data_IF_129361390778
#
_entry.id   IF_129361390778
#
_cell.length_a   1.000
_cell.length_b   1.000
_cell.length_c   1.000
_cell.angle_alpha   90.00
_cell.angle_beta   90.00
_cell.angle_gamma   90.00
#
_symmetry.space_group_name_H-M   'P 1'
#
loop_
_entity.id
_entity.type
_entity.pdbx_description
1 polymer ?
#
# COMPACT_ATOMS: atom_id res chain seq x y z
N UNK A 1 5.64 10.11 -45.02
CA UNK A 1 4.95 10.39 -43.14
C UNK A 1 4.96 8.52 -42.83
N UNK A 2 6.23 8.23 -42.05
CA UNK A 2 6.13 7.02 -41.74
C UNK A 2 6.72 7.49 -40.02
N UNK A 3 6.41 7.14 -39.00
CA UNK A 3 6.09 6.49 -37.33
C UNK A 3 6.72 7.55 -37.15
N UNK A 4 6.05 8.11 -35.97
CA UNK A 4 6.37 8.25 -34.68
C UNK A 4 6.01 7.20 -33.59
N UNK A 5 5.27 6.20 -33.94
CA UNK A 5 4.85 5.01 -33.50
C UNK A 5 6.35 3.99 -33.40
N UNK A 6 6.94 4.16 -34.19
CA UNK A 6 7.79 3.01 -33.92
C UNK A 6 9.17 3.46 -32.81
N UNK A 7 9.56 4.35 -32.48
CA UNK A 7 10.73 4.82 -31.47
C UNK A 7 10.14 4.49 -29.92
N UNK A 8 8.66 4.81 -29.67
CA UNK A 8 8.44 3.99 -28.10
C UNK A 8 8.28 2.53 -28.13
N UNK A 9 8.49 1.32 -28.98
CA UNK A 9 9.04 0.51 -28.85
C UNK A 9 10.66 -0.01 -28.13
N UNK A 10 11.29 0.30 -28.75
CA UNK A 10 12.55 -0.17 -28.30
C UNK A 10 12.98 0.83 -27.11
N UNK A 11 12.63 1.61 -26.10
CA UNK A 11 12.67 2.25 -24.67
C UNK A 11 12.19 1.16 -23.76
N UNK A 12 11.06 0.59 -24.37
CA UNK A 12 10.04 -0.24 -22.98
C UNK A 12 11.14 -1.68 -22.42
N UNK A 13 12.27 -1.79 -22.94
CA UNK A 13 12.77 -2.85 -22.64
C UNK A 13 13.70 -2.31 -21.13
N UNK A 14 14.33 -1.59 -20.81
CA UNK A 14 15.05 -1.14 -19.98
C UNK A 14 14.54 0.14 -18.67
N UNK A 15 13.15 0.16 -18.87
CA UNK A 15 13.29 1.33 -17.91
C UNK A 15 11.52 0.23 -16.70
N UNK A 16 12.01 -0.74 -16.68
CA UNK A 16 10.77 -2.00 -15.69
C UNK A 16 11.64 -2.24 -14.52
N UNK A 17 13.42 -1.79 -14.19
CA UNK A 17 13.60 -2.08 -12.72
C UNK A 17 13.87 -0.85 -11.99
N UNK A 18 12.20 -1.38 -11.42
CA UNK A 18 12.26 -0.57 -9.92
C UNK A 18 13.54 -1.53 -9.00
N UNK A 19 14.44 -0.98 -8.61
CA UNK A 19 15.43 -0.62 -7.71
C UNK A 19 14.87 -1.22 -6.28
N UNK A 20 14.12 -2.63 -6.55
CA UNK A 20 13.61 -3.17 -5.44
C UNK A 20 14.68 -3.55 -4.50
N UNK A 21 14.67 -3.54 -3.01
CA UNK A 21 15.54 -4.02 -2.38
C UNK A 21 14.89 -4.90 -1.12
N UNK A 22 15.32 -6.47 -1.62
CA UNK A 22 14.88 -7.97 -0.89
C UNK A 22 16.30 -8.03 0.12
N UNK A 23 16.93 -7.36 0.61
CA UNK A 23 17.97 -7.62 1.87
C UNK A 23 17.37 -6.95 2.97
N UNK A 24 16.59 -7.74 3.87
CA UNK A 24 16.06 -7.23 5.51
C UNK A 24 16.43 -8.03 6.32
N UNK A 25 17.99 -8.19 7.54
CA UNK A 25 17.94 -9.23 7.97
C UNK A 25 17.51 -8.82 9.59
N UNK A 26 16.50 -7.78 9.44
CA UNK A 26 15.47 -7.53 11.05
C UNK A 26 15.08 -8.93 11.56
N UNK A 27 15.41 -8.88 12.66
CA UNK A 27 14.34 -10.36 13.84
C UNK A 27 13.43 -9.87 13.79
N UNK A 28 12.21 -10.79 13.82
CA UNK A 28 11.01 -10.27 14.69
C UNK A 28 11.12 -10.25 16.15
N UNK A 29 10.35 -9.14 16.93
CA UNK A 29 10.40 -8.65 18.30
C UNK A 29 11.53 -7.82 18.67
N UNK A 30 12.63 -7.28 17.97
CA UNK A 30 13.56 -6.80 17.72
C UNK A 30 13.65 -5.42 17.65
N UNK A 31 13.64 -4.53 18.59
CA UNK A 31 13.49 -2.89 18.49
C UNK A 31 14.96 -2.84 17.79
N UNK A 32 14.78 -2.14 16.53
CA UNK A 32 15.89 -1.44 15.85
C UNK A 32 15.68 0.36 15.52
N UNK A 33 16.36 1.11 15.72
CA UNK A 33 16.63 2.53 15.60
C UNK A 33 17.23 3.00 14.82
N UNK A 34 16.07 3.37 13.44
CA UNK A 34 16.69 3.30 12.40
C UNK A 34 16.75 4.95 12.07
N UNK A 35 16.51 5.60 13.08
CA UNK A 35 17.04 7.34 13.00
C UNK A 35 16.79 7.46 14.07
N UNK A 36 17.22 8.90 14.96
CA UNK A 36 17.23 9.62 16.69
C UNK A 36 15.91 9.50 15.84
N UNK A 37 14.97 8.98 17.36
CA UNK A 37 13.31 9.00 17.50
C UNK A 37 12.62 8.48 16.77
N UNK A 38 12.96 7.44 15.62
CA UNK A 38 12.24 6.54 15.01
C UNK A 38 12.35 4.96 15.33
N UNK A 39 11.92 4.28 15.76
CA UNK A 39 12.40 3.01 15.70
C UNK A 39 11.35 2.16 15.61
N UNK A 40 11.80 0.74 14.79
CA UNK A 40 10.61 -0.34 14.27
C UNK A 40 10.93 -1.75 15.07
N UNK A 41 9.92 -2.28 14.66
CA UNK A 41 9.75 -3.61 15.49
C UNK A 41 9.02 -4.48 14.42
N UNK A 42 9.55 -5.73 13.73
CA UNK A 42 9.24 -6.71 12.87
C UNK A 42 8.51 -7.38 13.84
N UNK A 43 6.76 -7.59 12.85
CA UNK A 43 5.97 -8.57 13.46
C UNK A 43 6.85 -9.88 12.60
N UNK A 44 6.34 -11.13 13.60
CA UNK A 44 6.24 -12.67 12.90
C UNK A 44 5.39 -13.23 12.31
N UNK A 45 4.87 -12.47 11.11
CA UNK A 45 3.91 -12.90 9.96
C UNK A 45 4.40 -12.73 9.04
N UNK A 46 5.74 -13.84 8.49
CA UNK A 46 6.06 -13.75 6.94
C UNK A 46 5.20 -14.32 6.05
N UNK A 47 5.32 -13.61 4.85
CA UNK A 47 4.26 -14.34 3.62
C UNK A 47 4.39 -14.05 2.22
N UNK A 48 3.75 -14.31 1.29
CA UNK A 48 3.95 -13.88 0.19
C UNK A 48 3.08 -12.57 -0.08
N UNK A 49 2.74 -11.63 0.68
CA UNK A 49 2.06 -10.14 1.26
C UNK A 49 2.92 -9.38 1.60
N UNK A 50 3.52 -10.20 2.95
CA UNK A 50 3.95 -9.14 4.59
C UNK A 50 5.72 -9.23 4.33
N UNK A 51 6.31 -9.97 2.96
CA UNK A 51 7.77 -10.37 3.05
C UNK A 51 8.42 -11.16 4.30
N UNK A 52 8.62 -10.31 4.88
CA UNK A 52 9.62 -10.87 6.43
C UNK A 52 8.59 -10.33 7.50
N UNK A 53 7.70 -9.64 7.43
CA UNK A 53 6.25 -9.94 8.34
C UNK A 53 5.88 -8.18 8.35
N UNK A 54 5.47 -7.79 9.27
CA UNK A 54 4.73 -6.27 8.88
C UNK A 54 5.51 -5.84 10.15
N UNK A 55 6.00 -4.21 9.45
CA UNK A 55 6.48 -3.34 10.47
C UNK A 55 5.53 -1.93 11.38
N UNK A 56 5.73 -2.20 12.70
CA UNK A 56 5.19 -1.19 13.35
C UNK A 56 6.77 0.00 13.88
N UNK A 57 6.13 1.51 13.88
CA UNK A 57 6.61 2.37 13.94
C UNK A 57 6.71 2.96 15.47
N UNK A 58 7.87 3.02 16.25
CA UNK A 58 7.57 3.99 17.31
C UNK A 58 8.35 5.59 17.19
N UNK A 59 7.62 6.54 17.19
CA UNK A 59 7.72 8.05 17.03
C UNK A 59 7.58 8.63 18.16
N UNK A 60 9.01 9.20 18.44
CA UNK A 60 9.31 10.28 19.75
C UNK A 60 10.02 9.41 20.44
N UNK A 61 10.38 10.30 21.83
CA UNK A 61 11.13 9.82 22.79
C UNK A 61 10.06 10.64 24.00
N UNK A 62 10.09 9.97 25.48
CA UNK A 62 9.08 10.15 26.36
C UNK A 62 8.42 9.84 26.21
N UNK A 63 7.49 10.95 25.59
CA UNK A 63 5.90 10.97 24.88
C UNK A 63 6.17 10.38 23.49
N UNK A 64 5.32 8.92 23.08
CA UNK A 64 5.43 8.41 21.40
C UNK A 64 4.20 8.16 20.95
N UNK A 65 4.27 8.43 19.88
CA UNK A 65 3.38 7.88 18.86
C UNK A 65 3.99 6.00 18.37
N UNK A 66 2.54 5.65 18.47
CA UNK A 66 2.88 4.03 17.28
C UNK A 66 2.36 3.99 16.48
N UNK A 67 2.74 3.50 14.79
CA UNK A 67 2.25 3.75 14.38
C UNK A 67 2.12 2.39 13.25
N UNK A 68 0.55 1.54 13.42
CA UNK A 68 0.45 0.49 12.64
C UNK A 68 0.59 -0.36 13.31
N UNK A 69 0.04 -0.99 14.68
CA UNK A 69 0.38 -1.91 15.65
C UNK A 69 0.13 -3.09 15.69
N UNK A 70 0.44 -3.74 14.42
CA UNK A 70 0.73 -4.75 13.78
C UNK A 70 -1.02 -5.89 13.71
N UNK A 71 -0.69 -7.15 13.50
CA UNK A 71 -1.88 -8.28 13.56
C UNK A 71 -2.22 -8.65 15.21
N UNK A 72 -3.46 -8.90 15.06
CA UNK A 72 -3.93 -9.63 16.10
C UNK A 72 -2.93 -11.10 17.17
N UNK A 73 -1.27 -10.22 17.53
CA UNK A 73 -0.49 -11.00 17.88
C UNK A 73 -0.20 -10.79 19.02
N UNK A 74 -0.45 -11.33 20.08
CA UNK A 74 0.05 -10.75 21.35
C UNK A 74 1.23 -10.73 21.58
N UNK A 75 2.41 -11.98 20.83
CA UNK A 75 3.95 -11.19 20.97
C UNK A 75 4.64 -10.04 20.63
N UNK A 76 3.65 -9.74 19.14
CA UNK A 76 4.23 -8.76 18.93
C UNK A 76 3.93 -7.53 19.66
N UNK A 77 2.30 -6.93 20.15
CA UNK A 77 1.93 -6.68 21.47
C UNK A 77 2.71 -6.06 22.34
N UNK A 78 3.46 -7.58 23.31
CA UNK A 78 4.14 -7.47 24.26
C UNK A 78 5.48 -6.85 23.64
N UNK A 79 5.67 -6.63 22.67
CA UNK A 79 7.17 -6.34 21.87
C UNK A 79 7.08 -4.47 22.17
N UNK A 80 6.39 -4.46 21.20
CA UNK A 80 5.76 -3.18 21.39
C UNK A 80 5.80 -2.19 22.71
N UNK A 81 4.84 -2.90 23.76
CA UNK A 81 4.80 -2.39 25.03
C UNK A 81 6.13 -2.50 25.93
N UNK A 82 6.60 -3.89 25.13
CA UNK A 82 8.46 -3.72 26.48
C UNK A 82 9.24 -2.27 25.37
N UNK A 83 9.30 -2.03 24.28
CA UNK A 83 10.07 -0.95 23.75
C UNK A 83 9.58 0.10 24.18
N UNK A 84 8.46 0.36 24.92
CA UNK A 84 8.26 1.88 25.12
C UNK A 84 8.39 1.73 26.78
N UNK A 85 8.78 0.88 27.38
CA UNK A 85 8.53 0.86 28.46
C UNK A 85 9.24 2.01 29.69
N UNK A 86 8.45 2.95 30.41
CA UNK A 86 9.33 4.03 31.01
C UNK A 86 8.72 5.32 30.00
N UNK A 87 8.01 4.79 28.80
CA UNK A 87 7.90 6.04 28.35
C UNK A 87 5.85 5.96 28.30
N UNK A 88 5.38 6.95 27.82
CA UNK A 88 3.36 7.18 27.61
C UNK A 88 3.48 7.20 26.23
N UNK A 89 2.66 6.31 25.79
CA UNK A 89 1.96 6.16 24.37
C UNK A 89 1.14 7.01 24.31
N UNK A 90 1.03 8.17 23.67
CA UNK A 90 -0.17 9.19 23.49
C UNK A 90 -0.75 8.95 22.39
N UNK A 91 -0.53 8.29 21.02
CA UNK A 91 -0.89 8.18 20.25
C UNK A 91 -1.03 7.07 18.96
N UNK A 92 -1.90 6.18 18.73
CA UNK A 92 -1.63 4.70 18.40
C UNK A 92 -1.89 5.50 16.76
N UNK A 93 -1.42 5.79 15.49
CA UNK A 93 -1.68 5.88 14.06
C UNK A 93 -2.06 5.09 13.27
N UNK A 94 -2.78 4.89 12.83
CA UNK A 94 -3.45 3.28 11.78
C UNK A 94 -2.95 4.11 9.86
N UNK A 95 -2.48 3.82 9.16
CA UNK A 95 -1.95 3.92 8.16
C UNK A 95 -3.24 3.44 7.31
N UNK A 96 -4.34 2.29 7.46
CA UNK A 96 -5.13 1.42 6.45
C UNK A 96 -5.50 0.60 7.77
N UNK A 97 -6.52 -0.38 6.95
CA UNK A 97 -7.37 -1.39 7.96
C UNK A 97 -7.20 -2.62 7.24
N UNK A 98 -5.62 -3.07 6.99
CA UNK A 98 -5.78 -4.44 6.52
C UNK A 98 -5.34 -4.65 8.24
N UNK A 99 -5.84 -6.31 8.32
CA UNK A 99 -5.27 -6.99 9.36
C UNK A 99 -4.16 -7.62 9.91
N UNK A 100 -3.11 -6.88 8.97
CA UNK A 100 -1.48 -7.07 9.47
C UNK A 100 -1.31 -5.87 10.32
N UNK A 101 -1.68 -4.86 9.71
CA UNK A 101 -1.92 -3.48 10.60
C UNK A 101 -2.58 -2.59 11.70
N UNK A 102 -4.08 -2.96 11.47
CA UNK A 102 -4.77 -2.66 12.54
C UNK A 102 -5.23 -3.36 13.92
N UNK A 103 -5.14 -4.40 13.96
CA UNK A 103 -6.06 -5.38 15.10
C UNK A 103 -5.34 -5.34 16.25
N UNK A 104 -4.47 -5.04 16.50
CA UNK A 104 -3.55 -4.92 18.01
C UNK A 104 -3.39 -3.73 18.28
N UNK A 105 -4.57 -2.74 17.47
CA UNK A 105 -5.41 -1.02 18.35
C UNK A 105 -5.86 -1.11 19.30
N UNK A 106 -6.72 -2.26 19.87
CA UNK A 106 -7.44 -2.34 20.68
C UNK A 106 -6.10 -2.69 21.88
N UNK A 107 -5.68 -3.29 22.23
CA UNK A 107 -4.76 -4.00 23.04
C UNK A 107 -3.36 -3.24 23.69
N UNK A 108 -3.31 -2.16 23.01
CA UNK A 108 -2.12 -1.36 22.81
C UNK A 108 -3.03 -0.32 23.65
N UNK A 109 -4.29 0.42 22.70
CA UNK A 109 -5.00 1.17 23.48
C UNK A 109 -5.31 0.91 24.67
N UNK A 110 -5.75 -0.59 24.92
CA UNK A 110 -6.21 -1.02 26.63
C UNK A 110 -4.99 -0.84 27.62
N UNK A 111 -4.06 -0.89 27.27
CA UNK A 111 -2.59 -1.13 27.87
C UNK A 111 -2.03 0.18 28.21
N UNK A 112 -2.22 1.40 26.88
CA UNK A 112 -1.67 2.56 27.34
C UNK A 112 -2.38 3.99 27.30
N UNK A 113 -3.91 3.66 26.98
CA UNK A 113 -4.67 5.02 27.17
C UNK A 113 -4.49 6.21 26.09
N UNK A 114 -4.13 5.28 25.03
CA UNK A 114 -3.52 5.91 23.61
C UNK A 114 -4.86 6.41 22.69
N UNK A 115 -4.42 7.76 22.13
CA UNK A 115 -5.99 8.20 21.38
C UNK A 115 -5.73 7.73 19.73
N UNK A 116 -6.10 6.68 19.03
CA UNK A 116 -6.44 6.41 18.16
C UNK A 116 -6.88 7.59 16.70
N UNK A 117 -5.59 7.62 15.98
CA UNK A 117 -5.50 8.10 14.75
C UNK A 117 -5.86 7.52 13.54
N UNK A 118 -7.13 7.81 12.39
CA UNK A 118 -6.57 7.21 10.91
C UNK A 118 -7.76 7.82 10.27
N UNK A 119 -7.69 7.42 8.48
CA UNK A 119 -8.90 8.59 7.84
C UNK A 119 -10.11 7.68 8.42
N UNK A 120 -10.10 6.37 8.98
CA UNK A 120 -11.60 6.11 9.16
C UNK A 120 -11.67 4.65 9.69
N UNK A 121 -13.09 3.98 9.54
CA UNK A 121 -13.35 2.71 9.38
C UNK A 121 -13.02 2.13 7.73
N UNK A 122 -12.80 0.78 8.13
CA UNK A 122 -12.45 -0.01 6.51
C UNK A 122 -13.78 0.52 5.98
N UNK A 123 -13.58 0.83 4.39
CA UNK A 123 -14.37 0.78 3.68
C UNK A 123 -13.99 0.60 2.32
N UNK A 124 -14.99 -0.28 1.13
CA UNK A 124 -14.46 -0.19 -0.09
C UNK A 124 -14.45 1.18 -0.84
N UNK A 125 -13.23 1.04 -1.73
CA UNK A 125 -13.97 2.57 -2.99
C UNK A 125 -14.68 2.34 -3.84
N UNK A 126 -15.57 1.77 -4.20
CA UNK A 126 -16.30 1.45 -4.42
C UNK A 126 -17.60 0.46 -4.11
N UNK A 127 -18.74 0.80 -4.34
CA UNK A 127 -19.95 -0.54 -3.67
C UNK A 127 -19.48 -1.97 -5.20
N UNK A 128 -20.20 -2.96 -4.32
CA UNK A 128 -19.40 -4.11 -4.46
C UNK A 128 -20.97 -4.40 -5.89
N UNK A 129 -20.24 -4.88 -7.11
CA UNK A 129 -21.27 -5.15 -7.97
C UNK A 129 -21.88 -6.68 -7.60
N UNK A 130 -23.24 -7.19 -8.29
CA UNK A 130 -23.71 -7.95 -7.83
C UNK A 130 -23.21 -9.30 -7.89
N UNK A 131 -22.51 -9.08 -9.29
CA UNK A 131 -22.11 -10.40 -10.23
C UNK A 131 -20.50 -10.62 -9.70
N UNK A 132 -20.11 -9.87 -8.38
CA UNK A 132 -18.74 -10.26 -7.68
C UNK A 132 -19.09 -11.41 -6.98
N UNK A 133 -18.73 -12.60 -7.16
CA UNK A 133 -19.19 -13.91 -6.57
C UNK A 133 -17.39 -14.08 -5.54
N UNK A 134 -16.45 -13.01 -5.15
CA UNK A 134 -15.43 -13.78 -4.26
C UNK A 134 -15.49 -12.98 -3.32
N UNK A 135 -15.03 -12.20 -2.17
CA UNK A 135 -14.92 -11.51 -1.19
C UNK A 135 -13.46 -11.00 -1.14
N UNK A 136 -12.33 -10.09 -1.79
CA UNK A 136 -10.95 -10.01 -1.79
C UNK A 136 -10.89 -9.06 -0.16
N UNK A 137 -12.14 -8.79 0.60
CA UNK A 137 -11.48 -7.83 1.54
C UNK A 137 -11.62 -8.65 2.42
N UNK A 138 -11.08 -10.20 2.59
CA UNK A 138 -10.92 -11.29 3.54
C UNK A 138 -9.99 -10.16 4.75
N UNK A 139 -8.74 -9.34 4.15
CA UNK A 139 -7.52 -8.85 4.41
C UNK A 139 -8.36 -7.89 5.68
N UNK A 140 -9.43 -6.88 5.60
CA UNK A 140 -10.12 -5.71 5.96
C UNK A 140 -10.00 -6.62 7.83
N UNK A 141 -9.45 -5.27 8.47
CA UNK A 141 -10.00 -5.12 9.82
C UNK A 141 -11.58 -4.72 9.49
N UNK A 142 -12.72 -5.10 9.74
CA UNK A 142 -14.05 -4.78 9.89
C UNK A 142 -14.76 -3.93 11.11
N UNK A 143 -13.65 -4.57 12.77
CA UNK A 143 -14.55 -3.99 13.68
C UNK A 143 -13.38 -2.30 13.77
N UNK A 144 -12.19 -2.20 13.48
CA UNK A 144 -11.90 -0.94 13.41
C UNK A 144 -12.08 0.28 13.97
N UNK A 145 -12.24 1.01 14.75
CA UNK A 145 -13.08 2.61 14.47
C UNK A 145 -11.59 3.37 15.31
N UNK A 146 -11.07 4.08 14.60
CA UNK A 146 -10.36 5.22 15.04
C UNK A 146 -11.20 6.05 16.59
N UNK A 147 -10.40 6.62 17.61
CA UNK A 147 -10.67 7.58 18.54
C UNK A 147 -11.44 9.27 17.49
N UNK A 148 -10.15 9.58 16.56
CA UNK A 148 -9.76 10.53 15.98
C UNK A 148 -9.94 10.45 14.39
N UNK A 149 -10.51 10.82 13.48
CA UNK A 149 -11.03 10.69 12.36
C UNK A 149 -9.82 11.64 11.03
N UNK A 150 -8.62 12.04 11.22
CA UNK A 150 -7.75 12.85 10.18
C UNK A 150 -7.96 12.52 8.93
N UNK A 151 -7.69 14.13 8.21
CA UNK A 151 -8.08 13.95 6.83
C UNK A 151 -6.63 14.74 6.33
N UNK A 152 -6.46 14.55 5.04
CA UNK A 152 -5.26 14.50 4.41
C UNK A 152 -4.50 16.54 4.23
N UNK A 153 -3.42 16.60 5.23
CA UNK A 153 -3.22 18.04 5.41
C UNK A 153 -3.06 18.47 6.60
N UNK A 154 -4.34 17.56 7.96
CA UNK A 154 -3.88 17.50 9.09
C UNK A 154 -2.63 17.32 9.75
N UNK A 155 -2.47 17.99 10.64
CA UNK A 155 -0.93 17.49 11.52
C UNK A 155 -1.52 17.30 12.87
N UNK A 156 -0.95 16.27 13.24
CA UNK A 156 -0.91 15.42 14.35
C UNK A 156 0.24 15.65 15.30
N UNK A 157 0.28 16.46 16.33
CA UNK A 157 0.85 17.03 17.09
C UNK A 157 1.57 16.32 18.51
N UNK A 158 3.13 15.73 18.64
CA UNK A 158 3.02 15.10 19.92
C UNK A 158 4.06 15.84 21.24
N UNK A 159 4.95 15.65 21.63
CA UNK A 159 5.97 16.11 22.39
C UNK A 159 7.39 15.85 21.76
N UNK A 160 7.98 16.93 20.59
CA UNK A 160 9.48 16.37 20.08
C UNK A 160 8.45 16.16 18.74
N UNK A 161 7.51 15.87 18.33
CA UNK A 161 7.22 15.33 17.28
C UNK A 161 6.16 15.79 16.70
N UNK A 162 5.39 15.68 14.98
CA UNK A 162 4.85 16.73 14.42
C UNK A 162 4.50 15.57 13.03
N UNK A 163 3.54 14.80 13.03
CA UNK A 163 2.82 14.26 11.66
C UNK A 163 2.24 14.92 10.59
N UNK A 164 2.11 15.24 9.91
CA UNK A 164 1.25 15.58 8.34
C UNK A 164 0.24 13.73 8.06
N UNK A 165 -0.78 14.26 8.20
CA UNK A 165 -1.77 13.18 7.58
C UNK A 165 -2.05 13.40 6.39
N UNK A 166 -1.17 12.59 5.49
CA UNK A 166 -1.33 12.73 3.80
C UNK A 166 -1.97 11.47 3.49
N UNK A 167 -3.00 12.04 2.73
CA UNK A 167 -4.30 10.85 2.16
C UNK A 167 -3.73 10.19 0.61
N UNK A 168 -3.60 8.83 0.97
CA UNK A 168 -3.12 7.84 0.33
C UNK A 168 -3.82 6.78 -0.31
N UNK A 169 -5.45 7.13 -0.79
CA UNK A 169 -5.67 5.81 -1.11
C UNK A 169 -5.76 5.01 -2.49
N UNK A 170 -6.02 4.34 -2.48
CA UNK A 170 -5.85 3.40 -3.65
C UNK A 170 -5.35 1.76 -3.34
N UNK A 171 -4.49 1.51 -2.84
CA UNK A 171 -4.30 0.19 -1.95
C UNK A 171 -5.61 -0.27 -1.62
N UNK A 172 -6.06 0.61 -0.34
CA UNK A 172 -7.20 0.95 0.48
C UNK A 172 -7.93 2.00 0.06
N UNK A 173 -9.06 2.07 -0.14
CA UNK A 173 -9.69 3.59 0.33
C UNK A 173 -9.64 4.46 1.62
N UNK A 174 -9.20 3.80 2.45
CA UNK A 174 -8.94 4.46 3.98
C UNK A 174 -7.41 4.57 4.23
N UNK A 175 -6.66 4.33 2.99
CA UNK A 175 -4.98 4.73 3.37
C UNK A 175 -4.57 5.88 3.89
N UNK A 176 -4.02 5.91 4.45
CA UNK A 176 -2.94 7.23 4.91
C UNK A 176 -1.69 7.01 4.57
N UNK A 177 -0.56 8.10 4.70
CA UNK A 177 0.55 7.88 5.00
C UNK A 177 0.61 8.94 6.20
N UNK A 178 2.27 9.02 6.70
CA UNK A 178 2.26 10.01 7.71
C UNK A 178 3.77 10.58 7.66
N UNK A 179 3.52 12.01 7.56
CA UNK A 179 4.70 12.75 7.01
C UNK A 179 4.99 13.21 8.01
N UNK A 180 6.90 13.23 8.43
CA UNK A 180 7.00 14.05 9.62
C UNK A 180 8.40 15.31 8.36
N UNK A 181 8.03 16.79 7.88
CA UNK A 181 8.40 17.15 7.32
C UNK A 181 9.78 17.42 7.65
N UNK A 182 9.83 18.24 9.23
CA UNK A 182 11.46 18.15 9.35
C UNK A 182 12.17 17.43 9.57
N UNK A 183 11.68 16.21 9.13
CA UNK A 183 12.80 14.83 9.48
C UNK A 183 13.03 14.51 8.16
N UNK A 184 12.40 15.44 7.13
CA UNK A 184 12.43 14.18 5.86
C UNK A 184 11.95 12.86 5.73
N UNK A 185 11.15 12.47 6.81
CA UNK A 185 10.83 11.30 6.58
C UNK A 185 8.92 10.87 6.43
N UNK A 186 8.67 9.92 5.81
CA UNK A 186 6.93 9.44 5.37
C UNK A 186 6.89 8.20 5.76
N UNK A 187 6.04 7.94 6.55
CA UNK A 187 5.71 6.30 6.80
C UNK A 187 4.42 6.22 5.92
N UNK A 188 4.60 5.44 4.48
CA UNK A 188 3.98 5.21 3.65
C UNK A 188 3.02 3.42 3.55
N UNK A 189 2.78 3.10 4.96
CA UNK A 189 1.98 1.65 4.69
C UNK A 189 2.39 1.16 3.64
N UNK A 190 1.38 0.70 2.77
CA UNK A 190 1.29 -0.22 2.16
C UNK A 190 1.19 0.12 0.78
N UNK A 191 1.12 1.83 0.37
CA UNK A 191 1.25 2.39 -0.96
C UNK A 191 2.32 2.12 -1.53
N UNK A 192 3.30 2.67 -0.82
CA UNK A 192 5.09 2.34 -1.51
C UNK A 192 5.93 0.97 -0.70
N UNK A 193 5.99 -0.02 -1.23
CA UNK A 193 7.12 -0.75 -0.65
C UNK A 193 8.35 -1.14 -1.60
N UNK A 194 9.66 -1.29 -0.67
CA UNK A 194 10.93 -1.38 -1.46
C UNK A 194 11.00 -2.55 -1.78
N UNK A 195 10.14 -3.92 -1.45
CA UNK A 195 10.77 -5.09 -2.20
C UNK A 195 9.87 -5.82 -3.17
N UNK A 196 8.30 -5.10 -3.47
CA UNK A 196 7.46 -5.67 -3.94
C UNK A 196 6.66 -4.13 -4.75
N UNK A 197 6.19 -4.29 -5.13
CA UNK A 197 4.90 -3.13 -6.09
C UNK A 197 3.72 -3.98 -5.33
N UNK A 198 2.89 -2.92 -4.56
CA UNK A 198 1.63 -3.01 -3.68
C UNK A 198 0.26 -3.58 -4.86
N UNK A 199 -0.26 -4.23 -3.32
CA UNK A 199 -1.51 -4.57 -4.74
C UNK A 199 -2.72 -3.69 -4.70
N UNK A 200 -2.98 -3.27 -5.89
CA UNK A 200 -4.65 -2.88 -5.90
C UNK A 200 -6.06 -4.04 -6.14
N UNK A 201 -6.45 -4.24 -5.13
CA UNK A 201 -7.58 -5.06 -5.48
C UNK A 201 -9.10 -4.67 -5.37
N UNK A 202 -9.81 -3.97 -5.93
CA UNK A 202 -10.88 -4.15 -6.33
C UNK A 202 -11.97 -5.07 -5.54
N UNK A 203 -13.01 -4.37 -4.90
CA UNK A 203 -13.40 -3.40 -4.31
C UNK A 203 -13.01 -2.13 -3.72
N UNK A 204 -11.73 -2.71 -2.79
CA UNK A 204 -11.09 -2.42 -1.57
C UNK A 204 -10.21 -1.15 -2.26
N UNK A 205 -9.13 -1.27 -3.13
CA UNK A 205 -8.16 -0.76 -3.78
C UNK A 205 -8.81 -0.32 -5.03
N UNK A 206 -8.45 0.82 -5.32
CA UNK A 206 -8.78 1.56 -6.97
C UNK A 206 -7.52 2.33 -7.81
N UNK A 207 -7.01 1.78 -9.08
CA UNK A 207 -5.77 2.18 -9.70
C UNK A 207 -6.00 3.50 -9.70
N UNK A 208 -7.15 4.29 -10.15
CA UNK A 208 -7.36 5.46 -10.55
C UNK A 208 -6.90 5.97 -9.16
N UNK A 209 -6.97 6.26 -7.62
CA UNK A 209 -6.76 6.78 -6.65
C UNK A 209 -5.30 6.38 -6.36
N UNK A 210 -4.89 5.24 -6.59
CA UNK A 210 -3.22 4.81 -6.56
C UNK A 210 -2.31 5.71 -7.46
N UNK A 211 -2.81 5.76 -8.71
CA UNK A 211 -1.98 6.53 -9.79
C UNK A 211 -2.16 8.30 -9.10
N UNK A 212 -3.39 8.62 -8.66
CA UNK A 212 -3.09 9.77 -8.32
C UNK A 212 -2.77 9.78 -6.54
N UNK A 213 -2.29 9.04 -5.96
CA UNK A 213 -1.52 8.51 -4.51
C UNK A 213 -0.40 8.80 -4.86
N UNK A 214 0.08 8.49 -5.75
CA UNK A 214 1.35 7.89 -5.93
C UNK A 214 2.11 9.48 -6.97
N UNK A 215 1.08 10.30 -7.84
CA UNK A 215 1.65 11.71 -8.16
C UNK A 215 1.46 12.29 -7.22
N UNK A 216 1.31 12.66 -5.83
CA UNK A 216 0.62 13.10 -4.64
C UNK A 216 2.21 13.14 -4.32
N UNK A 217 2.93 11.57 -3.48
CA UNK A 217 3.66 11.34 -3.01
C UNK A 217 5.30 11.53 -4.07
N UNK A 218 5.39 11.54 -5.58
CA UNK A 218 6.37 12.05 -6.20
C UNK A 218 6.65 13.70 -6.18
N UNK A 219 5.71 14.55 -5.56
CA UNK A 219 5.89 16.22 -5.86
C UNK A 219 6.07 15.90 -4.17
N UNK A 220 6.61 15.10 -2.97
CA UNK A 220 6.52 15.78 -1.96
C UNK A 220 7.92 15.67 -1.71
N UNK A 221 8.67 16.71 -0.53
CA UNK A 221 10.08 16.99 -0.19
C UNK A 221 10.58 15.93 0.95
N UNK A 222 9.91 14.71 1.08
CA UNK A 222 10.86 13.59 2.51
C UNK A 222 11.46 12.44 1.45
N UNK A 223 12.08 12.81 1.93
CA UNK A 223 13.52 11.65 1.24
C UNK A 223 13.70 9.96 1.57
N UNK A 224 13.34 10.26 2.66
CA UNK A 224 13.32 8.54 3.73
C UNK A 224 11.89 8.23 3.45
N UNK A 225 11.45 6.98 2.90
CA UNK A 225 10.34 6.61 3.32
C UNK A 225 10.15 5.04 4.01
N UNK A 226 9.56 5.04 4.69
CA UNK A 226 9.07 3.59 5.92
C UNK A 226 7.95 3.09 5.01
N UNK A 227 8.39 1.69 4.98
CA UNK A 227 6.95 1.06 4.25
C UNK A 227 6.24 0.13 5.56
N UNK A 228 5.26 -0.75 5.53
CA UNK A 228 4.36 -1.34 5.89
C UNK A 228 5.39 -2.51 6.00
N UNK A 229 5.82 -3.18 4.97
CA UNK A 229 7.03 -3.95 5.11
C UNK A 229 8.37 -3.90 4.24
N UNK A 230 9.55 -4.42 4.63
CA UNK A 230 10.51 -4.80 4.15
C UNK A 230 11.74 -3.54 4.48
N UNK A 231 12.66 -3.57 3.83
CA UNK A 231 13.07 -2.11 3.88
C UNK A 231 12.69 -0.59 4.16
N UNK A 232 13.38 -0.05 4.53
CA UNK A 232 13.50 1.33 3.95
C UNK A 232 13.63 1.83 2.69
N UNK A 233 13.07 2.89 2.02
CA UNK A 233 12.89 3.15 1.08
C UNK A 233 13.99 4.93 0.62
N UNK A 234 15.43 4.85 0.55
CA UNK A 234 15.65 6.46 -0.08
C UNK A 234 14.87 7.04 -1.13
N UNK A 235 15.51 8.18 -1.30
CA UNK A 235 15.35 9.18 -2.47
C UNK A 235 13.60 9.18 -2.66
N UNK A 236 12.60 8.58 -2.29
CA UNK A 236 11.18 8.15 -2.00
C UNK A 236 10.41 8.74 -3.59
N UNK A 237 10.81 9.97 -2.93
CA UNK A 237 9.97 10.61 -4.27
C UNK A 237 10.14 9.80 -5.76
N UNK A 238 11.54 9.83 -5.96
CA UNK A 238 12.42 9.20 -7.31
C UNK A 238 12.17 7.87 -7.03
N UNK A 239 11.94 6.89 -6.41
CA UNK A 239 11.42 5.59 -6.30
C UNK A 239 10.16 5.63 -6.86
N UNK A 240 8.94 6.75 -6.05
CA UNK A 240 7.85 6.36 -6.65
C UNK A 240 7.54 6.98 -8.07
N UNK A 241 8.41 7.64 -8.64
CA UNK A 241 8.47 7.92 -10.17
C UNK A 241 8.33 6.49 -10.98
N UNK A 242 9.77 5.55 -10.61
CA UNK A 242 9.67 4.11 -10.91
C UNK A 242 8.28 3.13 -10.78
N UNK A 243 7.47 3.59 -9.43
CA UNK A 243 6.12 2.73 -9.52
C UNK A 243 5.21 3.35 -10.72
N UNK A 244 5.13 4.64 -10.80
CA UNK A 244 3.76 5.42 -11.82
C UNK A 244 4.77 4.73 -12.99
N UNK A 245 5.89 4.88 -13.54
CA UNK A 245 6.20 4.12 -14.96
C UNK A 245 6.18 2.61 -14.96
N UNK A 246 6.17 1.59 -14.33
CA UNK A 246 5.80 0.36 -13.99
C UNK A 246 4.64 -0.08 -14.49
N UNK A 247 3.65 0.94 -13.66
CA UNK A 247 1.85 0.99 -13.71
C UNK A 247 1.29 1.26 -14.97
N UNK A 248 2.23 2.46 -15.77
CA UNK A 248 1.82 2.88 -17.26
C UNK A 248 2.32 1.53 -18.11
N UNK A 249 3.32 1.32 -17.84
CA UNK A 249 3.92 0.24 -18.84
C UNK A 249 3.20 -1.33 -18.74
N UNK A 250 2.67 -1.69 -17.10
CA UNK A 250 1.42 -2.55 -17.05
C UNK A 250 0.32 -2.33 -17.47
N UNK A 251 -0.43 -1.20 -17.86
CA UNK A 251 -1.34 -0.87 -18.59
C UNK A 251 -1.34 -0.95 -20.06
N UNK A 252 0.12 -0.59 -20.77
CA UNK A 252 0.18 -0.41 -21.49
C UNK A 252 0.38 -2.15 -22.82
N UNK A 253 0.83 -3.04 -21.44
CA UNK A 253 0.92 -4.09 -21.69
C UNK A 253 -0.71 -5.16 -21.33
N UNK A 254 -1.15 -4.46 -20.75
CA UNK A 254 -2.62 -5.06 -20.94
C UNK A 254 -3.38 -4.12 -22.19
N UNK A 255 -3.28 -3.23 -22.78
CA UNK A 255 -4.28 -3.21 -23.86
C UNK A 255 -3.19 -3.55 -25.40
N UNK A 256 -1.91 -4.05 -25.36
CA UNK A 256 -1.17 -4.69 -25.84
C UNK A 256 -1.32 -6.38 -26.02
N UNK A 257 -1.92 -6.47 -25.35
CA UNK A 257 -2.91 -7.95 -25.27
C UNK A 257 -3.91 -8.19 -25.99
N UNK A 258 -4.87 -6.91 -25.63
CA UNK A 258 -6.23 -6.80 -25.92
C UNK A 258 -6.37 -6.64 -27.17
N UNK A 259 -5.46 -5.40 -28.00
CA UNK A 259 -5.34 -5.57 -29.19
C UNK A 259 -5.22 -6.91 -29.89
N UNK A 260 -4.86 -8.09 -29.45
CA UNK A 260 -4.71 -9.32 -30.24
C UNK A 260 -6.00 -9.86 -30.38
N UNK A 261 -6.99 -9.20 -29.43
CA UNK A 261 -8.60 -9.94 -29.60
C UNK A 261 -9.24 -9.81 -28.17
N UNK A 262 -10.31 -10.19 -27.69
CA UNK A 262 -10.75 -10.13 -26.65
C UNK A 262 -10.15 -11.37 -25.42
N UNK A 263 -10.10 -11.40 -24.05
CA UNK A 263 -9.77 -11.83 -23.17
C UNK A 263 -10.25 -11.86 -21.90
N UNK A 264 -10.00 -13.04 -21.67
CA UNK A 264 -10.16 -12.60 -19.59
C UNK A 264 -9.41 -12.36 -19.04
N UNK A 265 -9.39 -11.98 -17.23
CA UNK A 265 -8.13 -11.57 -16.57
C UNK A 265 -7.18 -13.16 -16.73
N UNK A 266 -7.60 -14.28 -16.46
CA UNK A 266 -6.66 -15.29 -16.36
C UNK A 266 -5.28 -15.32 -17.77
N UNK A 267 -6.79 -15.19 -18.96
CA UNK A 267 -5.61 -15.36 -20.33
C UNK A 267 -4.98 -13.77 -20.14
N UNK A 268 -4.87 -12.59 -19.85
CA UNK A 268 -4.04 -11.27 -19.64
C UNK A 268 -3.11 -11.53 -18.72
N UNK A 269 -3.24 -12.07 -17.47
CA UNK A 269 -2.21 -12.36 -16.66
C UNK A 269 -1.31 -13.42 -17.27
N UNK A 270 -1.43 -14.49 -17.91
CA UNK A 270 -0.63 -15.11 -18.42
C UNK A 270 0.26 -15.08 -19.62
N UNK A 271 -0.40 -13.77 -19.95
CA UNK A 271 0.61 -13.14 -21.57
C UNK A 271 1.85 -11.70 -20.77
N UNK A 272 1.31 -11.08 -19.37
CA UNK A 272 1.70 -10.24 -18.77
C UNK A 272 2.91 -10.28 -17.65
N UNK A 273 2.21 -11.56 -16.61
CA UNK A 273 2.72 -11.77 -15.82
C UNK A 273 3.90 -13.37 -16.59
N UNK A 274 5.17 -13.32 -16.51
CA UNK A 274 5.84 -14.04 -17.01
C UNK A 274 6.63 -14.36 -15.21
N UNK A 275 7.06 -15.91 -14.95
CA UNK A 275 7.32 -16.41 -14.07
C UNK A 275 7.06 -15.89 -12.75
N UNK A 276 5.77 -15.51 -12.64
CA UNK A 276 5.36 -14.96 -11.20
C UNK A 276 5.65 -16.01 -10.42
N UNK A 277 5.29 -15.83 -8.64
CA UNK A 277 5.24 -17.28 -8.46
C UNK A 277 3.43 -17.68 -8.24
N UNK A 278 3.07 -19.03 -8.17
CA UNK A 278 1.37 -19.29 -8.58
C UNK A 278 0.81 -18.62 -7.26
N UNK A 279 1.44 -18.60 -6.14
CA UNK A 279 0.65 -17.93 -4.80
C UNK A 279 0.43 -16.75 -5.22
N UNK A 280 1.01 -16.15 -5.87
CA UNK A 280 0.23 -14.41 -6.53
C UNK A 280 -0.53 -14.11 -7.37
N UNK A 281 -0.61 -15.67 -8.40
CA UNK A 281 -1.55 -15.25 -9.49
C UNK A 281 -3.33 -14.94 -9.36
N UNK A 282 -3.55 -14.76 -8.20
CA UNK A 282 -4.54 -14.34 -7.84
C UNK A 282 -4.61 -12.76 -7.85
N UNK A 283 -3.54 -12.38 -6.40
CA UNK A 283 -3.24 -11.06 -6.50
C UNK A 283 -3.25 -10.13 -7.97
N UNK A 284 -2.21 -10.56 -8.93
CA UNK A 284 -1.95 -10.54 -10.07
C UNK A 284 -3.66 -10.25 -10.51
N UNK A 285 -4.26 -11.45 -10.69
CA UNK A 285 -5.80 -11.20 -11.49
C UNK A 285 -6.82 -9.85 -10.99
N UNK A 286 -6.43 -9.58 -9.21
CA UNK A 286 -7.11 -8.31 -8.99
C UNK A 286 -6.31 -6.88 -9.73
N UNK A 287 -4.96 -6.94 -9.56
CA UNK A 287 -4.01 -6.08 -9.72
C UNK A 287 -4.29 -5.69 -11.77
N UNK A 288 -4.78 -6.57 -12.39
CA UNK A 288 -5.28 -6.88 -13.93
C UNK A 288 -6.47 -6.23 -13.69
N UNK A 289 -7.09 -6.65 -12.64
CA UNK A 289 -8.84 -6.17 -12.79
C UNK A 289 -8.90 -4.51 -12.58
N UNK A 290 -7.89 -4.15 -11.30
CA UNK A 290 -7.95 -2.65 -11.25
C UNK A 290 -7.51 -1.50 -12.17
N UNK A 291 -6.67 -2.02 -13.17
CA UNK A 291 -6.62 -1.49 -14.31
C UNK A 291 -7.44 -1.70 -15.35
N UNK A 292 -7.80 -2.96 -15.50
CA UNK A 292 -9.31 -2.76 -16.42
C UNK A 292 -10.39 -1.76 -15.54
N UNK A 293 -10.78 -1.66 -15.05
CA UNK A 293 -11.94 -1.11 -14.31
C UNK A 293 -12.03 0.24 -14.41
N UNK A 294 -10.36 0.81 -14.50
CA UNK A 294 -10.08 2.12 -14.93
C UNK A 294 -10.47 2.66 -16.16
N UNK A 295 -9.27 1.23 -17.13
CA UNK A 295 -10.03 1.26 -18.53
C UNK A 295 -10.83 1.71 -19.27
N UNK A 296 -11.90 1.03 -18.43
CA UNK A 296 -13.31 0.89 -18.56
C UNK A 296 -14.24 1.88 -18.30
N UNK A 297 -13.77 2.92 -17.42
CA UNK A 297 -14.00 4.28 -17.07
C UNK A 297 -13.92 5.21 -18.01
N UNK A 298 -12.37 4.74 -18.86
CA UNK A 298 -12.09 6.36 -19.50
C UNK A 298 -12.61 5.53 -21.03
N UNK A 299 -13.41 4.44 -21.04
CA UNK A 299 -13.79 4.15 -22.26
C UNK A 299 -13.09 3.76 -23.72
N UNK A 300 -11.92 3.38 -22.70
CA UNK A 300 -11.07 2.55 -23.65
C UNK A 300 -11.05 1.00 -23.95
N UNK A 301 -11.32 0.52 -22.78
CA UNK A 301 -11.98 -1.31 -23.25
C UNK A 301 -13.77 -1.09 -22.53
N UNK A 302 -14.22 -2.32 -23.19
CA UNK A 302 -15.65 -2.25 -22.89
C UNK A 302 -15.62 -3.75 -22.22
N UNK A 303 -16.55 -4.44 -21.53
CA UNK A 303 -17.22 -5.36 -21.09
C UNK A 303 -18.49 -5.86 -21.18
N UNK A 304 -18.82 -7.24 -21.22
CA UNK A 304 -20.33 -7.00 -20.83
C UNK A 304 -20.67 -7.34 -19.56
N UNK A 305 -21.42 -5.94 -19.33
CA UNK A 305 -22.31 -5.81 -17.73
C UNK A 305 -20.63 -5.04 -16.99
N UNK A 306 -20.85 -5.54 -15.60
CA UNK A 306 -19.90 -4.77 -14.74
C UNK A 306 -18.49 -5.47 -14.96
N UNK A 307 -17.24 -4.61 -14.99
CA UNK A 307 -16.12 -5.04 -14.81
C UNK A 307 -15.30 -5.71 -13.39
N UNK A 308 -15.42 -7.40 -13.98
CA UNK A 308 -15.27 -8.46 -12.73
C UNK A 308 -14.21 -9.34 -12.87
N UNK A 309 -13.68 -9.95 -11.75
CA UNK A 309 -12.78 -11.09 -12.14
C UNK A 309 -12.92 -12.13 -13.34
N UNK A 310 -14.35 -12.69 -13.59
CA UNK A 310 -14.50 -13.32 -14.55
C UNK A 310 -15.01 -12.80 -15.40
N UNK A 311 -14.71 -11.48 -16.07
CA UNK A 311 -15.52 -10.83 -17.18
C UNK A 311 -14.31 -10.86 -18.19
N UNK A 312 -14.90 -10.59 -19.39
CA UNK A 312 -14.33 -10.39 -20.95
C UNK A 312 -13.97 -9.51 -21.36
N UNK A 313 -12.54 -8.92 -21.81
CA UNK A 313 -12.59 -7.54 -22.43
C UNK A 313 -12.43 -7.29 -23.48
N UNK A 314 -12.56 -6.23 -24.26
CA UNK A 314 -11.87 -5.69 -25.50
C UNK A 314 -11.81 -4.63 -25.55
N UNK A 315 -10.82 -4.08 -26.43
CA UNK A 315 -10.75 -2.68 -26.82
C UNK A 315 -12.58 -2.17 -27.47
N UNK A 316 -12.06 -0.70 -26.93
CA UNK A 316 -13.12 -0.03 -27.82
C UNK A 316 -12.48 0.33 -29.05
N UNK A 317 -13.60 0.14 -30.19
CA UNK A 317 -13.09 0.23 -31.65
C UNK A 317 -13.03 1.79 -32.00
#
# INVERSE_FOLDING_TARGET
MVSAALIWMTDMADNDDIPFNRDFPLKPGVVDEVRPGVRRILCNNPSPFTFTGTLSYIVGKGKVAIIDPGPNDEAHAAALLDAVRGETVTHILVTHTHRDHSPNTARIKAATGATVYAEGSHRASRPRFESEKHNPESGADRDFRPDVTVRHGEMIEGDGWKLEAVATPGHTANHLAFAWPERKINFVGDHVMGWSTSIVAPPDGSMVDYMASLDRLAQRDEDLYFSGHGPEIPEGPRYVRFLIRHRQAREASILHRLAKGEADIPTIVRAIYIGIDPRLLNAAGYSVLAHLEDLVGRGIVATDGDPVIGGTYRLVG
#
